data_IF_724450289339
#
_entry.id   IF_724450289339
#
_cell.length_a   1.000
_cell.length_b   1.000
_cell.length_c   1.000
_cell.angle_alpha   90.00
_cell.angle_beta   90.00
_cell.angle_gamma   90.00
#
_symmetry.space_group_name_H-M   'P 1'
#
loop_
_entity.id
_entity.type
_entity.pdbx_description
1 polymer ?
#
# COMPACT_ATOMS: atom_id res chain seq x y z
N UNK A 1 -73.96 14.42 -4.00
CA UNK A 1 -74.39 14.59 -2.90
C UNK A 1 -73.73 13.59 -1.72
N UNK A 2 -73.08 13.99 -0.64
CA UNK A 2 -72.50 13.38 0.32
C UNK A 2 -71.11 12.91 0.16
N UNK A 3 -70.45 14.67 0.99
CA UNK A 3 -69.13 13.87 1.25
C UNK A 3 -68.86 13.67 2.33
N UNK A 4 -67.96 12.80 2.88
CA UNK A 4 -67.98 12.50 4.13
C UNK A 4 -66.05 12.10 4.23
N UNK A 5 -66.04 13.25 5.23
CA UNK A 5 -64.51 13.19 5.86
C UNK A 5 -64.38 12.17 6.63
N UNK A 6 -63.11 11.28 6.55
CA UNK A 6 -62.70 10.77 7.82
C UNK A 6 -61.33 11.08 8.23
N UNK A 7 -60.71 11.75 9.18
CA UNK A 7 -59.80 11.73 9.60
C UNK A 7 -58.76 10.89 10.25
N UNK A 8 -57.53 11.18 9.72
CA UNK A 8 -56.51 10.96 10.73
C UNK A 8 -55.64 9.78 11.45
N UNK A 9 -54.45 8.96 11.34
CA UNK A 9 -53.89 9.00 12.05
C UNK A 9 -52.63 8.89 11.69
N UNK A 10 -51.63 10.21 12.42
CA UNK A 10 -50.32 10.15 12.60
C UNK A 10 -49.72 9.27 13.23
N UNK A 11 -49.43 8.30 12.40
CA UNK A 11 -48.35 7.26 13.05
C UNK A 11 -46.96 7.75 13.04
N UNK A 12 -46.19 8.19 14.24
CA UNK A 12 -44.94 8.31 14.12
C UNK A 12 -43.94 6.56 14.39
N UNK A 13 -42.98 6.52 13.32
CA UNK A 13 -42.41 5.78 13.77
C UNK A 13 -41.00 6.38 13.82
N UNK A 14 -40.61 5.84 14.86
CA UNK A 14 -39.02 6.42 15.57
C UNK A 14 -37.99 5.36 14.72
N UNK A 15 -37.33 6.17 13.92
CA UNK A 15 -36.53 5.77 13.02
C UNK A 15 -34.74 5.17 14.10
N UNK A 16 -35.19 4.52 14.55
CA UNK A 16 -33.84 3.10 15.45
C UNK A 16 -32.34 3.91 14.35
N UNK A 17 -31.48 4.41 15.13
CA UNK A 17 -30.44 4.44 13.93
C UNK A 17 -29.86 3.18 14.43
N UNK A 18 -29.71 2.56 13.88
CA UNK A 18 -28.62 1.14 13.76
C UNK A 18 -27.55 1.53 13.26
N UNK A 19 -26.28 2.07 13.85
CA UNK A 19 -25.33 2.45 13.80
C UNK A 19 -24.63 1.12 13.25
N UNK A 20 -24.62 0.38 12.47
CA UNK A 20 -23.65 -0.90 11.72
C UNK A 20 -22.29 0.17 11.25
N UNK A 21 -21.47 -0.05 12.31
CA UNK A 21 -20.08 0.03 12.13
C UNK A 21 -19.52 -0.83 10.97
N UNK A 22 -19.85 -0.98 9.55
CA UNK A 22 -18.91 -1.10 8.57
C UNK A 22 -17.71 -0.83 8.64
N UNK A 23 -16.84 -1.60 9.16
CA UNK A 23 -15.45 -1.72 8.67
C UNK A 23 -15.39 -1.70 6.73
N UNK A 24 -15.29 -0.18 6.83
CA UNK A 24 -15.24 -0.02 4.85
C UNK A 24 -14.18 -0.99 4.03
N UNK A 25 -14.22 -1.73 3.45
CA UNK A 25 -13.38 -2.07 2.37
C UNK A 25 -13.22 -0.50 1.79
N UNK A 26 -12.61 0.10 1.33
CA UNK A 26 -12.01 1.38 1.11
C UNK A 26 -11.94 1.39 -0.58
N UNK A 27 -13.88 2.08 -0.69
CA UNK A 27 -13.79 1.80 -2.62
C UNK A 27 -13.90 3.64 -2.57
N UNK A 28 -13.01 3.70 -3.11
CA UNK A 28 -12.50 5.43 -3.55
C UNK A 28 -12.97 5.68 -4.65
N UNK A 29 -14.25 5.92 -4.46
CA UNK A 29 -15.25 6.87 -5.64
C UNK A 29 -14.72 8.56 -5.60
N UNK A 30 -14.13 8.23 -7.10
CA UNK A 30 -13.33 9.18 -7.65
C UNK A 30 -14.52 10.83 -7.79
N UNK A 31 -15.07 11.43 -6.53
CA UNK A 31 -14.93 12.91 -7.05
C UNK A 31 -15.04 13.84 -7.84
N UNK A 32 -14.91 14.14 -8.92
CA UNK A 32 -14.50 15.23 -9.72
C UNK A 32 -15.46 16.72 -9.25
N UNK A 33 -14.14 17.69 -8.39
CA UNK A 33 -14.87 18.87 -9.07
C UNK A 33 -13.45 19.64 -9.19
N UNK A 34 -13.19 20.37 -10.52
CA UNK A 34 -12.77 21.66 -11.22
C UNK A 34 -11.46 22.04 -10.49
N UNK A 35 -10.90 21.98 -11.40
CA UNK A 35 -9.62 22.97 -11.70
C UNK A 35 -9.05 24.76 -11.14
N UNK A 36 -8.21 24.89 -10.84
CA UNK A 36 -8.05 26.35 -11.10
C UNK A 36 -6.47 26.54 -10.63
N UNK A 37 -5.66 27.33 -10.64
CA UNK A 37 -4.58 27.56 -11.70
C UNK A 37 -2.91 27.42 -11.00
N UNK A 38 -2.30 27.52 -12.35
CA UNK A 38 -0.70 27.28 -11.62
C UNK A 38 -0.08 28.87 -10.97
N UNK A 39 0.97 28.59 -10.10
CA UNK A 39 1.77 29.61 -9.72
C UNK A 39 3.10 29.17 -9.78
N UNK A 40 3.77 29.05 -10.59
CA UNK A 40 5.44 28.56 -10.90
C UNK A 40 6.00 29.12 -9.96
N UNK A 41 7.28 28.82 -9.30
CA UNK A 41 8.35 29.48 -8.83
C UNK A 41 9.80 28.47 -8.81
N UNK A 42 9.94 28.62 -10.03
CA UNK A 42 11.77 28.60 -10.06
C UNK A 42 12.14 28.66 -8.86
N UNK A 43 13.54 27.77 -7.76
CA UNK A 43 14.13 27.94 -6.90
C UNK A 43 15.38 27.02 -7.52
N UNK A 44 16.25 27.52 -7.80
CA UNK A 44 17.49 26.44 -7.92
C UNK A 44 18.19 27.00 -6.83
N UNK A 45 18.90 25.66 -6.29
CA UNK A 45 20.21 25.93 -5.40
C UNK A 45 20.98 24.75 -5.44
N UNK A 46 22.48 24.66 -5.17
CA UNK A 46 23.06 24.37 -5.70
C UNK A 46 23.15 23.30 -4.75
N UNK A 47 24.35 21.91 -5.03
CA UNK A 47 25.58 21.22 -4.93
C UNK A 47 25.90 21.43 -3.04
N UNK A 48 26.17 20.40 -2.41
CA UNK A 48 27.09 20.00 -1.06
C UNK A 48 26.89 18.17 -1.02
N UNK A 49 28.38 17.50 -1.38
CA UNK A 49 28.23 16.39 -1.76
C UNK A 49 28.64 15.92 -0.02
N UNK A 50 27.95 14.26 -0.38
CA UNK A 50 28.24 13.23 0.61
C UNK A 50 28.68 12.03 0.44
N UNK A 51 29.55 11.50 -0.47
CA UNK A 51 29.39 10.21 -0.88
C UNK A 51 29.52 9.38 0.36
N UNK A 52 28.83 8.48 0.91
CA UNK A 52 28.58 7.51 1.63
C UNK A 52 29.02 6.20 0.72
N UNK A 53 30.10 5.50 0.18
CA UNK A 53 30.45 4.84 -0.49
C UNK A 53 30.15 3.65 0.26
N UNK A 54 28.95 2.97 0.50
CA UNK A 54 28.57 1.62 0.81
C UNK A 54 28.40 0.71 -0.19
N UNK A 55 29.72 -0.09 -0.58
CA UNK A 55 29.68 -1.03 -1.80
C UNK A 55 29.24 -2.47 -1.16
N UNK A 56 28.22 -2.60 -1.08
CA UNK A 56 27.56 -4.24 -1.19
C UNK A 56 27.94 -4.69 -2.22
N UNK A 57 28.76 -5.47 -2.52
CA UNK A 57 29.50 -6.35 -3.97
C UNK A 57 28.53 -7.53 -3.23
N UNK A 58 27.32 -7.15 -3.57
CA UNK A 58 27.02 -8.27 -4.66
C UNK A 58 27.21 -8.97 -5.95
N UNK A 59 28.53 -9.22 -5.98
CA UNK A 59 28.73 -9.91 -6.81
C UNK A 59 28.90 -11.65 -6.55
N UNK A 60 27.21 -11.91 -7.38
CA UNK A 60 26.39 -13.11 -7.66
C UNK A 60 26.23 -12.50 -9.31
N UNK A 61 26.76 -13.53 -9.61
CA UNK A 61 26.97 -13.56 -11.59
C UNK A 61 24.76 -13.64 -11.25
N UNK A 62 24.62 -12.84 -12.44
CA UNK A 62 23.19 -13.02 -12.53
C UNK A 62 22.67 -14.20 -13.27
N UNK A 63 21.96 -14.75 -13.01
CA UNK A 63 21.51 -16.00 -13.35
C UNK A 63 21.28 -16.16 -14.69
N UNK A 64 22.31 -16.86 -16.19
CA UNK A 64 22.14 -16.99 -17.55
C UNK A 64 20.79 -17.70 -17.75
N UNK A 65 19.95 -16.89 -18.27
CA UNK A 65 18.72 -17.45 -18.72
C UNK A 65 18.81 -18.56 -19.73
N UNK A 66 19.74 -19.03 -19.59
CA UNK A 66 20.05 -20.74 -20.56
C UNK A 66 19.70 -21.92 -19.76
N UNK A 67 18.07 -21.61 -19.93
CA UNK A 67 17.16 -22.76 -19.91
C UNK A 67 16.11 -23.22 -21.14
N UNK A 68 16.07 -24.15 -21.20
CA UNK A 68 15.96 -25.15 -22.30
C UNK A 68 14.38 -24.73 -22.08
N UNK A 69 13.41 -23.73 -22.13
CA UNK A 69 11.67 -23.67 -22.37
C UNK A 69 11.52 -22.37 -22.39
N UNK A 70 12.61 -21.43 -22.73
CA UNK A 70 12.55 -20.08 -22.10
C UNK A 70 11.69 -19.59 -23.68
N UNK A 71 10.65 -19.25 -24.04
CA UNK A 71 10.17 -18.51 -25.45
C UNK A 71 9.44 -17.20 -25.08
N UNK A 72 9.79 -16.25 -25.80
CA UNK A 72 9.92 -14.38 -25.83
C UNK A 72 8.08 -14.73 -26.26
N UNK A 73 7.22 -13.61 -25.75
CA UNK A 73 5.91 -13.49 -26.17
C UNK A 73 6.40 -13.09 -27.45
N UNK A 74 4.76 -12.98 -27.97
CA UNK A 74 4.71 -11.54 -29.18
C UNK A 74 3.65 -10.70 -28.80
N UNK A 75 3.78 -9.44 -29.49
CA UNK A 75 3.08 -8.18 -29.36
C UNK A 75 3.41 -7.45 -28.13
N UNK A 76 2.71 -6.69 -27.79
CA UNK A 76 3.17 -5.33 -26.71
C UNK A 76 2.35 -6.60 -25.44
N UNK A 77 3.08 -6.54 -24.08
CA UNK A 77 2.96 -6.05 -22.56
C UNK A 77 2.44 -5.20 -22.23
N UNK A 78 1.73 -5.03 -21.57
CA UNK A 78 1.15 -3.73 -20.41
C UNK A 78 1.40 -4.12 -18.87
N UNK A 79 2.16 -3.33 -17.94
CA UNK A 79 2.02 -3.40 -16.54
C UNK A 79 1.78 -2.96 -15.87
N UNK A 80 1.39 -2.63 -14.49
CA UNK A 80 1.58 -1.44 -13.47
C UNK A 80 1.06 -1.85 -12.06
N UNK A 81 0.95 -1.52 -11.11
CA UNK A 81 0.68 -1.88 -9.76
C UNK A 81 1.98 -1.34 -8.83
N UNK A 82 2.45 -2.40 -7.72
CA UNK A 82 3.30 -2.22 -6.79
C UNK A 82 4.47 -1.22 -7.23
N UNK A 83 4.95 0.47 -6.62
CA UNK A 83 5.97 0.96 -6.79
C UNK A 83 6.96 0.17 -5.87
N UNK A 84 6.99 -0.35 -5.04
CA UNK A 84 7.85 -1.54 -4.15
C UNK A 84 8.79 -2.07 -5.07
N UNK A 85 8.17 -2.87 -6.39
CA UNK A 85 8.50 -3.59 -7.11
C UNK A 85 9.25 -2.55 -8.35
N UNK A 86 9.23 -1.35 -8.55
CA UNK A 86 9.07 -0.90 -9.93
C UNK A 86 10.76 -0.82 -10.35
N UNK A 87 11.89 -0.59 -9.54
CA UNK A 87 13.02 -0.69 -9.84
C UNK A 87 13.24 -1.73 -10.26
N UNK A 88 13.20 -3.22 -10.01
CA UNK A 88 13.58 -4.33 -10.64
C UNK A 88 12.64 -4.63 -11.91
N UNK A 89 11.17 -4.35 -11.68
CA UNK A 89 10.84 -4.31 -12.96
C UNK A 89 11.26 -3.77 -13.91
N UNK A 90 11.57 -2.37 -13.98
CA UNK A 90 12.47 -1.67 -15.06
C UNK A 90 13.15 -2.82 -15.61
N UNK A 91 14.62 -3.04 -14.69
CA UNK A 91 15.28 -3.88 -14.78
C UNK A 91 14.91 -4.82 -15.48
N UNK A 92 14.11 -5.84 -15.19
CA UNK A 92 13.45 -7.23 -16.23
C UNK A 92 13.08 -6.62 -17.64
N UNK A 93 12.57 -5.75 -17.20
CA UNK A 93 11.84 -5.01 -18.74
C UNK A 93 12.91 -4.73 -19.99
N UNK A 94 13.74 -3.89 -19.46
CA UNK A 94 14.78 -3.64 -20.36
C UNK A 94 15.45 -5.39 -20.78
N UNK A 95 15.60 -6.06 -19.71
CA UNK A 95 16.60 -6.63 -20.19
C UNK A 95 15.66 -8.12 -21.28
N UNK A 96 14.16 -8.38 -20.44
CA UNK A 96 13.54 -8.58 -21.61
C UNK A 96 13.32 -8.34 -23.33
N UNK A 97 13.31 -7.40 -23.03
CA UNK A 97 13.13 -6.20 -24.49
C UNK A 97 14.33 -6.52 -25.40
N UNK A 98 15.80 -6.66 -24.32
CA UNK A 98 16.86 -6.71 -25.46
C UNK A 98 17.22 -8.15 -25.87
N UNK A 99 16.87 -8.79 -25.25
CA UNK A 99 16.49 -10.74 -25.64
C UNK A 99 15.66 -11.03 -26.53
N UNK A 100 14.37 -10.41 -26.40
CA UNK A 100 13.37 -10.96 -27.11
C UNK A 100 12.86 -10.38 -28.28
N UNK A 101 13.72 -9.33 -28.50
CA UNK A 101 12.69 -8.42 -29.79
C UNK A 101 11.37 -8.06 -29.81
N UNK A 102 11.45 -7.96 -28.24
CA UNK A 102 9.29 -7.68 -27.92
C UNK A 102 9.13 -6.77 -27.39
N UNK A 103 8.14 -6.34 -27.46
CA UNK A 103 7.88 -4.46 -26.60
C UNK A 103 7.18 -5.09 -24.92
N UNK A 104 8.07 -5.27 -24.12
CA UNK A 104 7.21 -4.76 -22.95
C UNK A 104 7.32 -3.13 -22.76
N UNK A 105 6.04 -2.77 -22.97
CA UNK A 105 6.03 -1.35 -22.23
C UNK A 105 6.24 -1.21 -20.75
N UNK A 106 6.66 0.21 -20.60
CA UNK A 106 7.65 0.40 -19.36
C UNK A 106 6.45 0.13 -18.27
N UNK A 107 6.93 0.13 -17.15
CA UNK A 107 5.98 -0.75 -15.58
C UNK A 107 4.92 0.44 -15.04
N UNK A 108 4.12 0.98 -15.11
CA UNK A 108 3.52 1.86 -14.31
C UNK A 108 3.46 1.50 -13.00
N UNK A 109 3.69 2.68 -12.68
CA UNK A 109 3.30 2.17 -10.35
C UNK A 109 2.54 3.06 -10.58
N UNK A 110 2.15 3.25 -9.00
CA UNK A 110 0.90 3.97 -8.89
C UNK A 110 -0.24 3.02 -7.56
N UNK A 111 1.28 1.84 -7.22
CA UNK A 111 0.58 0.88 -5.77
C UNK A 111 -0.31 -0.18 -6.31
N UNK A 112 -0.23 -1.57 -5.37
CA UNK A 112 -0.46 -2.43 -5.64
C UNK A 112 -1.79 -2.77 -5.97
N UNK A 113 -2.74 -1.72 -5.26
CA UNK A 113 -4.10 -1.84 -5.18
C UNK A 113 -4.66 -0.93 -7.00
N UNK A 114 -3.95 -0.07 -6.86
CA UNK A 114 -3.96 0.05 -8.87
C UNK A 114 -3.32 -0.95 -9.11
N UNK A 115 -2.47 -1.28 -9.40
CA UNK A 115 -2.36 -3.08 -10.34
C UNK A 115 -3.58 -3.65 -10.43
N UNK A 116 -4.06 -3.97 -9.11
CA UNK A 116 -5.06 -5.55 -9.05
C UNK A 116 -6.15 -4.72 -9.87
N UNK A 117 -6.67 -3.14 -9.82
CA UNK A 117 -7.99 -2.84 -10.18
C UNK A 117 -7.67 -2.36 -12.00
N UNK A 118 -6.17 -2.13 -12.65
CA UNK A 118 -5.97 -2.00 -13.40
C UNK A 118 -6.16 -3.66 -14.48
N UNK A 119 -5.84 -4.70 -13.66
CA UNK A 119 -5.60 -5.80 -14.10
C UNK A 119 -7.38 -6.46 -14.25
N UNK A 120 -7.85 -6.68 -13.52
CA UNK A 120 -9.36 -6.36 -13.22
C UNK A 120 -10.10 -5.58 -14.40
N UNK A 121 -9.40 -4.84 -14.49
CA UNK A 121 -10.74 -3.86 -16.10
C UNK A 121 -9.70 -3.79 -17.52
N UNK A 122 -9.02 -5.15 -16.75
CA UNK A 122 -8.36 -5.46 -18.61
C UNK A 122 -7.63 -4.40 -19.22
N UNK A 123 -7.08 -3.34 -18.49
CA UNK A 123 -5.68 -2.12 -18.07
C UNK A 123 -4.45 -3.07 -18.64
N UNK A 124 -4.21 -3.51 -17.87
CA UNK A 124 -2.84 -4.61 -18.33
C UNK A 124 -2.64 -5.42 -18.43
N UNK A 125 -1.60 -6.35 -18.83
CA UNK A 125 -1.83 -8.07 -19.16
C UNK A 125 -1.13 -8.20 -17.63
N UNK A 126 -0.45 -8.35 -17.17
CA UNK A 126 -0.29 -8.56 -15.93
C UNK A 126 0.05 -7.30 -14.79
N UNK A 127 -0.30 -7.53 -13.57
CA UNK A 127 0.42 -6.32 -12.71
C UNK A 127 0.96 -7.02 -11.17
N UNK A 128 1.80 -6.24 -10.59
CA UNK A 128 2.97 -6.26 -9.79
C UNK A 128 1.89 -5.92 -8.39
N UNK A 129 1.54 -6.59 -7.47
CA UNK A 129 1.39 -6.56 -6.45
C UNK A 129 2.21 -7.04 -5.03
N UNK A 130 2.27 -6.56 -3.87
CA UNK A 130 3.15 -6.93 -2.84
C UNK A 130 2.03 -7.65 -1.99
N UNK A 131 0.90 -7.97 -2.20
CA UNK A 131 -0.54 -8.90 -1.45
C UNK A 131 -0.48 -9.35 -2.34
N UNK A 132 -0.80 -11.07 -1.93
CA UNK A 132 -1.86 -11.84 -3.13
C UNK A 132 -3.88 -11.16 -3.22
N UNK A 133 -4.51 -11.78 -4.51
CA UNK A 133 -5.14 -11.25 -4.39
C UNK A 133 -6.08 -11.69 -3.44
N UNK A 134 -7.69 -10.65 -2.82
CA UNK A 134 -8.51 -11.43 -2.29
C UNK A 134 -9.31 -12.46 -2.79
N UNK A 135 -9.81 -13.38 -1.88
CA UNK A 135 -11.19 -13.90 -2.66
C UNK A 135 -12.40 -13.36 -3.36
N UNK A 136 -12.58 -12.21 -3.09
CA UNK A 136 -13.48 -11.69 -3.90
C UNK A 136 -12.74 -11.27 -5.50
N UNK A 137 -11.77 -10.55 -4.78
CA UNK A 137 -10.88 -10.28 -5.98
C UNK A 137 -10.63 -11.20 -7.20
N UNK A 138 -10.50 -12.43 -6.85
CA UNK A 138 -9.89 -14.21 -7.53
C UNK A 138 -11.06 -14.06 -8.24
N UNK A 139 -12.42 -14.15 -7.72
CA UNK A 139 -13.60 -14.54 -8.03
C UNK A 139 -14.01 -13.38 -9.41
N UNK A 140 -13.92 -12.23 -8.83
CA UNK A 140 -13.99 -11.27 -9.96
C UNK A 140 -12.61 -11.30 -11.30
N UNK A 141 -11.33 -11.54 -11.12
CA UNK A 141 -10.48 -12.29 -11.73
C UNK A 141 -11.17 -13.40 -12.87
N UNK A 142 -12.16 -14.15 -12.34
CA UNK A 142 -12.23 -15.10 -13.44
C UNK A 142 -13.61 -15.08 -13.70
N UNK A 143 -14.67 -14.55 -13.26
CA UNK A 143 -15.68 -14.03 -14.10
C UNK A 143 -15.39 -12.71 -15.40
N UNK A 144 -14.44 -11.86 -14.89
CA UNK A 144 -14.47 -10.53 -15.26
C UNK A 144 -12.81 -11.08 -16.52
N UNK A 145 -12.25 -11.71 -16.46
CA UNK A 145 -10.65 -11.31 -16.88
C UNK A 145 -10.13 -12.30 -17.49
N UNK A 146 -10.72 -13.70 -16.72
CA UNK A 146 -10.27 -15.41 -17.28
C UNK A 146 -10.96 -16.21 -17.78
N UNK A 147 -12.05 -15.52 -18.24
CA UNK A 147 -12.59 -16.66 -19.15
C UNK A 147 -13.28 -17.98 -18.48
N UNK A 148 -12.86 -17.61 -17.01
CA UNK A 148 -14.07 -18.82 -16.18
C UNK A 148 -12.39 -19.44 -15.69
N UNK A 149 -11.14 -19.06 -15.73
CA UNK A 149 -10.07 -19.64 -14.90
C UNK A 149 -9.47 -19.08 -13.97
N UNK A 150 -9.08 -19.76 -13.13
CA UNK A 150 -8.14 -18.75 -12.03
C UNK A 150 -7.30 -17.65 -12.50
N UNK A 151 -7.23 -16.72 -11.80
CA UNK A 151 -5.85 -15.48 -11.89
C UNK A 151 -4.83 -16.46 -10.87
N UNK A 152 -3.54 -16.12 -11.40
CA UNK A 152 -2.43 -16.74 -10.98
C UNK A 152 -1.59 -15.58 -10.37
N UNK A 153 -1.66 -15.64 -9.23
CA UNK A 153 -0.53 -15.35 -7.95
C UNK A 153 0.81 -16.21 -8.28
N UNK A 154 1.73 -15.08 -8.89
CA UNK A 154 3.05 -15.52 -9.06
C UNK A 154 4.43 -14.95 -8.09
N UNK A 155 4.88 -15.54 -6.52
CA UNK A 155 6.05 -14.90 -5.98
C UNK A 155 7.24 -14.68 -7.05
N UNK A 156 7.37 -13.33 -7.28
CA UNK A 156 8.38 -13.09 -8.36
C UNK A 156 9.31 -12.52 -7.61
N UNK A 157 9.19 -11.38 -6.43
CA UNK A 157 10.89 -10.93 -5.97
C UNK A 157 10.37 -11.04 -4.50
N UNK A 158 10.94 -11.12 -3.04
CA UNK A 158 10.80 -10.57 -1.64
C UNK A 158 12.00 -9.54 -1.61
N UNK A 159 10.71 -8.59 -0.60
CA UNK A 159 11.24 -7.54 0.10
C UNK A 159 11.11 -7.45 1.86
N UNK A 160 12.53 -7.00 2.26
CA UNK A 160 12.03 -7.27 3.92
C UNK A 160 11.22 -5.56 3.93
N UNK A 161 9.87 -5.89 5.34
CA UNK A 161 9.37 -4.40 5.39
C UNK A 161 9.70 -4.05 6.51
N UNK A 162 10.32 -2.87 6.23
CA UNK A 162 11.13 -2.24 7.90
C UNK A 162 9.98 -0.49 8.21
N UNK A 163 10.12 -0.69 9.30
CA UNK A 163 9.52 0.58 10.47
C UNK A 163 11.13 1.67 10.35
N UNK A 164 11.30 2.30 9.69
CA UNK A 164 12.37 3.21 9.40
C UNK A 164 11.64 4.42 10.45
N UNK A 165 12.51 5.06 11.28
CA UNK A 165 12.73 6.43 11.72
C UNK A 165 13.53 7.45 12.01
N UNK A 166 13.35 8.53 12.20
CA UNK A 166 14.18 9.70 12.35
C UNK A 166 14.01 10.66 14.09
N UNK A 167 15.00 9.51 14.79
CA UNK A 167 15.23 10.44 16.20
C UNK A 167 16.08 10.71 16.47
N UNK A 168 16.28 12.37 16.75
CA UNK A 168 18.16 12.59 16.68
C UNK A 168 18.38 12.10 18.20
N UNK A 169 19.70 12.09 18.13
CA UNK A 169 20.69 11.31 19.08
C UNK A 169 20.12 9.45 19.43
N UNK A 170 19.55 9.24 18.11
CA UNK A 170 19.06 7.88 18.76
C UNK A 170 19.60 6.92 17.40
N UNK A 171 20.49 6.14 17.25
CA UNK A 171 20.71 5.58 16.47
C UNK A 171 20.28 4.07 16.36
N UNK A 172 20.24 3.19 17.58
CA UNK A 172 19.41 2.14 17.62
C UNK A 172 18.16 1.89 18.58
N UNK A 173 17.28 1.49 18.09
CA UNK A 173 15.76 1.74 18.43
C UNK A 173 15.13 0.38 18.69
N UNK A 174 15.02 -0.18 19.75
CA UNK A 174 13.72 -1.24 19.55
C UNK A 174 12.68 -0.96 20.17
N UNK A 175 11.77 -1.86 19.47
CA UNK A 175 10.10 -1.49 19.37
C UNK A 175 9.61 -3.05 19.54
N UNK A 176 8.66 -3.60 20.49
CA UNK A 176 7.87 -4.76 20.17
C UNK A 176 6.85 -4.49 19.38
N UNK A 177 6.37 -5.57 18.63
CA UNK A 177 4.70 -5.67 18.06
C UNK A 177 3.95 -4.55 18.50
N UNK A 178 3.68 -4.77 19.69
CA UNK A 178 2.86 -4.17 20.52
C UNK A 178 2.84 -2.69 20.94
N UNK A 179 4.33 -2.26 20.71
CA UNK A 179 4.08 -0.55 20.89
C UNK A 179 4.48 -0.19 19.54
N UNK A 180 5.13 -0.71 18.74
CA UNK A 180 5.03 -0.70 17.63
C UNK A 180 3.57 -0.23 16.89
N UNK A 181 2.84 -1.18 17.33
CA UNK A 181 0.79 -0.87 16.77
C UNK A 181 0.60 0.24 17.95
N UNK A 182 0.90 0.29 18.92
CA UNK A 182 0.29 1.58 19.93
C UNK A 182 0.93 3.15 19.04
N UNK A 183 2.31 2.64 18.67
CA UNK A 183 2.80 4.07 17.95
C UNK A 183 1.53 4.58 16.71
N UNK A 184 1.35 3.51 16.01
CA UNK A 184 1.06 3.60 14.56
C UNK A 184 -0.47 3.93 14.82
N UNK A 185 -1.34 3.25 16.45
CA UNK A 185 -2.66 3.63 16.13
C UNK A 185 -3.06 4.69 16.79
N UNK A 186 -1.93 5.53 17.53
CA UNK A 186 -1.52 6.95 18.19
C UNK A 186 -2.36 6.83 19.50
N UNK A 187 -1.81 5.76 20.12
CA UNK A 187 -2.01 5.73 21.34
C UNK A 187 -0.76 6.04 22.15
N UNK A 188 0.26 6.31 21.94
CA UNK A 188 1.76 6.21 22.02
C UNK A 188 2.02 7.40 21.07
N UNK A 189 2.21 8.69 21.29
CA UNK A 189 2.52 10.01 20.71
C UNK A 189 3.69 10.70 20.88
N UNK A 190 4.75 9.96 22.12
CA UNK A 190 5.94 11.00 22.20
C UNK A 190 7.18 9.82 22.29
N UNK A 191 7.88 10.26 21.77
CA UNK A 191 9.44 8.96 21.75
C UNK A 191 9.69 9.18 22.53
N UNK A 192 10.13 9.99 23.90
CA UNK A 192 10.28 9.25 25.34
C UNK A 192 9.08 8.38 26.55
N UNK A 193 8.06 7.77 25.54
CA UNK A 193 7.21 7.23 26.29
C UNK A 193 7.57 5.95 27.00
N UNK A 194 7.19 6.51 28.08
CA UNK A 194 7.61 4.62 29.40
C UNK A 194 7.85 3.53 28.45
N UNK A 195 6.77 2.73 27.61
CA UNK A 195 6.95 1.90 27.31
C UNK A 195 7.78 1.48 26.26
N UNK A 196 8.51 2.91 25.74
CA UNK A 196 9.28 2.58 24.67
C UNK A 196 10.88 2.75 25.21
N UNK A 197 11.16 3.48 26.42
CA UNK A 197 11.82 3.74 27.13
C UNK A 197 12.11 2.31 28.10
N UNK A 198 11.34 1.82 28.40
CA UNK A 198 11.15 0.54 29.16
C UNK A 198 12.02 -0.61 28.30
N UNK A 199 12.32 -0.49 26.48
CA UNK A 199 12.32 -1.29 25.85
C UNK A 199 14.03 -0.76 25.24
N UNK A 200 14.39 0.06 25.56
CA UNK A 200 15.76 0.85 25.50
C UNK A 200 16.46 1.74 26.54
N UNK A 201 17.23 0.16 27.11
CA UNK A 201 17.53 1.08 28.81
C UNK A 201 18.94 1.65 28.62
N UNK A 202 19.68 2.77 28.62
CA UNK A 202 20.40 3.18 28.48
C UNK A 202 20.51 4.64 27.53
N UNK A 203 19.50 4.55 27.04
CA UNK A 203 19.11 5.28 25.61
C UNK A 203 18.28 6.30 26.41
N UNK A 204 18.62 8.10 25.59
CA UNK A 204 18.43 9.17 25.96
C UNK A 204 17.11 9.50 25.04
N UNK A 205 15.86 8.78 24.72
CA UNK A 205 15.38 9.81 24.43
C UNK A 205 14.63 11.00 24.03
N UNK A 206 14.39 11.22 23.46
CA UNK A 206 13.85 13.07 23.38
C UNK A 206 12.02 13.19 23.54
N UNK A 207 11.78 14.55 24.74
CA UNK A 207 10.81 14.60 24.67
C UNK A 207 9.82 15.35 23.25
N UNK A 208 9.80 14.15 22.04
CA UNK A 208 9.50 15.08 20.93
C UNK A 208 7.87 14.24 20.32
N UNK A 209 6.99 14.35 20.01
CA UNK A 209 6.04 14.31 19.38
C UNK A 209 6.71 13.18 18.22
N UNK A 210 5.90 12.09 17.89
CA UNK A 210 6.08 11.02 17.13
C UNK A 210 4.37 11.39 15.80
N UNK A 211 5.56 11.65 14.71
CA UNK A 211 4.95 11.68 13.56
C UNK A 211 4.86 10.09 12.56
N UNK A 212 3.73 9.70 12.91
CA UNK A 212 3.59 8.50 12.13
C UNK A 212 3.03 8.98 10.77
N UNK A 213 4.05 8.22 9.56
CA UNK A 213 3.75 8.81 8.28
C UNK A 213 3.56 6.84 7.67
N UNK A 214 2.91 7.05 6.67
CA UNK A 214 2.22 5.59 5.99
C UNK A 214 1.78 6.24 4.33
N UNK A 215 1.28 5.30 3.72
CA UNK A 215 0.83 4.93 2.45
C UNK A 215 -0.53 6.30 2.61
N UNK A 216 -0.70 7.00 1.25
CA UNK A 216 -2.15 7.47 1.29
C UNK A 216 -2.92 6.93 0.11
N UNK A 217 -2.50 6.28 -0.90
CA UNK A 217 -2.83 4.68 -2.03
C UNK A 217 -2.83 3.57 -1.53
N UNK A 218 -3.49 2.84 -2.25
CA UNK A 218 -3.81 1.62 -1.74
C UNK A 218 -2.33 0.44 -2.39
N UNK A 219 -1.76 0.35 -0.84
CA UNK A 219 -0.48 -0.03 -0.94
C UNK A 219 -0.26 -1.60 -0.39
N UNK A 220 -0.20 -2.62 -1.53
CA UNK A 220 0.49 -3.40 -0.83
C UNK A 220 1.44 -4.21 0.29
N UNK A 221 2.27 -3.27 0.66
CA UNK A 221 3.24 -2.61 1.78
C UNK A 221 2.06 -2.50 2.68
N UNK A 222 1.86 -1.43 2.79
CA UNK A 222 0.72 -1.04 4.24
C UNK A 222 -0.16 -2.19 4.48
N UNK A 223 -0.88 -3.29 3.48
CA UNK A 223 -1.80 -4.07 3.71
C UNK A 223 -1.14 -5.04 4.48
N UNK A 224 0.29 -5.55 4.41
CA UNK A 224 0.99 -6.84 5.04
C UNK A 224 1.70 -5.94 5.71
N UNK A 225 1.84 -4.71 6.22
CA UNK A 225 2.06 -4.17 7.60
C UNK A 225 0.96 -4.20 8.90
N UNK A 226 0.21 -3.79 8.01
CA UNK A 226 -0.97 -4.07 8.53
C UNK A 226 -1.60 -5.93 9.42
N UNK A 227 -1.74 -6.72 8.01
CA UNK A 227 -1.69 -8.03 8.21
C UNK A 227 -0.92 -8.68 9.95
N UNK A 228 0.95 -8.16 9.60
CA UNK A 228 1.70 -7.92 10.37
C UNK A 228 0.97 -8.12 11.96
N UNK A 229 0.81 -6.73 12.18
CA UNK A 229 0.30 -5.81 13.16
C UNK A 229 -1.21 -6.76 14.02
N UNK A 230 -2.05 -7.50 13.18
CA UNK A 230 -3.26 -8.04 13.36
C UNK A 230 -2.72 -9.61 13.90
N UNK A 231 -1.29 -10.22 13.42
CA UNK A 231 -0.93 -11.44 13.89
C UNK A 231 -0.41 -10.95 14.86
N UNK A 232 0.78 -9.98 15.23
CA UNK A 232 1.50 -9.94 16.13
C UNK A 232 1.21 -9.52 17.58
N UNK A 233 0.52 -8.23 17.23
CA UNK A 233 -0.39 -6.98 18.18
C UNK A 233 -1.95 -7.21 18.15
N UNK A 234 -2.57 -8.53 18.58
CA UNK A 234 -4.37 -8.51 17.72
C UNK A 234 -4.91 -7.88 19.29
N UNK A 235 -4.19 -7.59 20.60
CA UNK A 235 -4.61 -7.03 21.68
C UNK A 235 -4.56 -5.11 21.49
N UNK A 236 -3.67 -4.90 20.65
CA UNK A 236 -3.35 -3.43 20.38
C UNK A 236 -3.54 -3.02 19.13
N UNK A 237 -3.01 -3.82 18.07
CA UNK A 237 -4.40 -3.31 16.49
C UNK A 237 -5.59 -4.24 16.69
N UNK A 238 -6.90 -3.57 17.30
CA UNK A 238 -8.22 -4.12 16.90
C UNK A 238 -8.54 -3.87 15.72
N UNK A 239 -9.49 -5.00 14.78
CA UNK A 239 -9.74 -5.26 13.36
C UNK A 239 -10.33 -3.93 13.05
N UNK A 240 -10.19 -2.68 13.67
CA UNK A 240 -11.11 -1.25 13.35
C UNK A 240 -10.18 -0.09 13.72
N UNK A 241 -8.58 -0.35 13.53
CA UNK A 241 -7.67 0.73 13.94
C UNK A 241 -7.84 1.78 13.07
N UNK A 242 -8.97 3.23 13.26
CA UNK A 242 -8.83 3.83 12.43
C UNK A 242 -7.83 5.01 12.00
N UNK A 243 -6.40 4.50 12.21
CA UNK A 243 -5.60 4.81 12.35
C UNK A 243 -5.08 5.52 11.04
N UNK A 244 -5.41 5.18 9.91
CA UNK A 244 -4.90 5.52 8.64
C UNK A 244 -6.22 6.51 8.14
N UNK A 245 -7.42 6.87 8.71
CA UNK A 245 -8.12 7.80 7.80
C UNK A 245 -7.68 9.34 8.03
N UNK A 246 -6.69 9.51 8.68
CA UNK A 246 -6.71 10.89 9.10
C UNK A 246 -5.02 11.53 8.94
N UNK A 247 -4.26 11.27 8.68
CA UNK A 247 -2.92 11.49 8.71
C UNK A 247 -2.92 11.98 7.00
N UNK A 248 -3.37 12.92 6.64
CA UNK A 248 -2.93 13.43 5.38
C UNK A 248 -1.67 14.26 5.69
N UNK A 249 -0.43 14.13 5.41
CA UNK A 249 1.15 14.71 5.17
C UNK A 249 0.84 16.09 4.14
#
# INVERSE_FOLDING_TARGET
>A
MKITRMSGLMALVALGALTLGACGSDNNTAGTTAAAPAASASASAAAGGGAASGSAAAGGDAPTFEGSGFSCATGSLRSSGSTAQGIVMEQWISDYNTKCDATLLPYGGGGSGKGVQDFLANQVDFAGSDSALSTEQMAKAKTDRCAGNDALNLPMVTGPLAVAYNVPGVTDLTLTPSVTAQIFNGKITNWNDPAIAALNPGVTLPALAIQSVHRSDDSGTTDNFVKWLKAAAPADWPACARVWQGVQA
#
